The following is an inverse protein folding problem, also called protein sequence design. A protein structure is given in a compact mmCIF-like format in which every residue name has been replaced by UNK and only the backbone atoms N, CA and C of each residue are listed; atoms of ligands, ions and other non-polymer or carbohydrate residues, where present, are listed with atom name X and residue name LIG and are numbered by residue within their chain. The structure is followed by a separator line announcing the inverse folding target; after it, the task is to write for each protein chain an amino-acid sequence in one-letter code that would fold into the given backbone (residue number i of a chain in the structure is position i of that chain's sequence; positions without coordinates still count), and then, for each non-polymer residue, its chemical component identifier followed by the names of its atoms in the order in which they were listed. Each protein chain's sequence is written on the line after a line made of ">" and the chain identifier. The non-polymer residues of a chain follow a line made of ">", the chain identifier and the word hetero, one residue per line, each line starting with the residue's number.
data_IF_945746824017
#
_entry.id   IF_945746824017
#
_cell.length_a   1.000
_cell.length_b   1.000
_cell.length_c   1.000
_cell.angle_alpha   90.00
_cell.angle_beta   90.00
_cell.angle_gamma   90.00
#
_symmetry.space_group_name_H-M   'P 1'
#
loop_
_entity.id
_entity.type
_entity.pdbx_description
1 polymer ?
#
# COMPACT_ATOMS: atom_id res chain seq x y z
N UNK A 1 -7.94 9.00 -5.72
CA UNK A 1 -7.55 9.38 -4.49
C UNK A 1 -6.59 10.74 -4.58
N UNK A 2 -5.57 10.35 -4.89
CA UNK A 2 -4.27 11.90 -4.97
C UNK A 2 -4.70 13.30 -5.27
N UNK A 3 -5.61 13.41 -6.19
CA UNK A 3 -6.22 15.00 -6.59
C UNK A 3 -6.90 15.10 -5.33
N UNK A 4 -7.90 14.22 -5.01
CA UNK A 4 -8.90 14.55 -3.84
C UNK A 4 -7.71 15.41 -2.75
N UNK A 5 -7.59 14.18 -2.51
CA UNK A 5 -6.01 14.58 -1.11
C UNK A 5 -5.75 16.05 -1.53
N UNK A 6 -4.84 15.98 -2.51
CA UNK A 6 -4.45 17.20 -2.54
C UNK A 6 -4.99 18.55 -2.43
N UNK A 7 -6.11 18.73 -3.00
CA UNK A 7 -7.36 19.43 -2.84
C UNK A 7 -7.41 19.89 -1.09
N UNK A 8 -7.30 19.02 -0.39
CA UNK A 8 -7.10 18.88 1.30
C UNK A 8 -5.86 19.54 1.75
N UNK A 9 -4.91 19.46 1.15
CA UNK A 9 -3.47 19.96 1.38
C UNK A 9 -2.50 18.30 1.66
N UNK A 10 -3.38 17.67 1.57
CA UNK A 10 -2.33 16.11 1.81
C UNK A 10 -1.50 15.87 0.43
N UNK A 11 -0.03 16.08 0.18
CA UNK A 11 0.35 15.49 -0.79
C UNK A 11 0.76 14.23 -0.87
N UNK A 12 0.36 13.28 -1.30
CA UNK A 12 0.80 11.98 -1.69
C UNK A 12 2.51 11.78 -2.77
N UNK A 13 3.31 10.70 -2.46
CA UNK A 13 3.94 10.36 -3.72
C UNK A 13 3.63 9.05 -3.58
N UNK A 14 3.34 9.22 -5.52
CA UNK A 14 2.33 7.97 -6.18
C UNK A 14 3.49 6.97 -6.59
N UNK A 15 4.01 5.84 -6.39
CA UNK A 15 4.94 4.39 -7.30
C UNK A 15 4.19 3.31 -7.64
N UNK A 16 3.96 3.17 -9.15
CA UNK A 16 3.92 2.29 -9.70
C UNK A 16 4.68 1.22 -9.86
N UNK A 17 4.49 0.41 -8.79
CA UNK A 17 5.44 -0.56 -8.36
C UNK A 17 5.01 -1.87 -9.92
N UNK A 18 5.45 -1.09 -10.74
CA UNK A 18 4.59 -2.65 -12.01
C UNK A 18 5.70 -4.07 -12.10
N UNK A 19 6.52 -4.34 -11.34
CA UNK A 19 6.94 -5.40 -11.47
C UNK A 19 7.04 -5.96 -9.80
N UNK A 20 6.67 -7.20 -9.48
CA UNK A 20 7.18 -7.90 -8.57
C UNK A 20 8.60 -8.44 -8.90
N UNK A 21 8.93 -9.08 -9.83
CA UNK A 21 10.02 -9.47 -10.03
C UNK A 21 10.69 -8.79 -11.48
N UNK A 22 11.78 -8.77 -11.53
CA UNK A 22 12.96 -8.62 -10.48
C UNK A 22 12.78 -7.02 -9.75
N UNK A 23 12.34 -7.93 -7.77
CA UNK A 23 12.11 -6.44 -6.94
C UNK A 23 13.52 -5.61 -7.29
N UNK A 24 12.75 -4.48 -7.30
CA UNK A 24 14.04 -3.19 -7.41
C UNK A 24 14.10 -2.70 -6.05
N UNK A 25 15.59 -3.77 -5.42
CA UNK A 25 15.90 -2.81 -4.11
C UNK A 25 16.37 -1.62 -3.46
N UNK A 26 16.70 -0.97 -4.62
CA UNK A 26 17.17 0.34 -4.80
C UNK A 26 15.70 1.16 -4.50
N UNK A 27 14.87 0.96 -5.24
CA UNK A 27 13.63 1.79 -5.06
C UNK A 27 13.14 2.22 -3.74
N UNK A 28 13.10 0.55 -3.16
CA UNK A 28 12.38 0.25 -2.43
C UNK A 28 13.26 0.57 -0.93
N UNK A 29 14.45 0.49 -0.89
CA UNK A 29 15.26 0.66 -0.20
C UNK A 29 15.39 2.42 0.09
N UNK A 30 14.90 3.07 -0.63
CA UNK A 30 14.94 4.72 -0.90
C UNK A 30 13.59 5.38 -0.33
N UNK A 31 12.68 4.45 -0.34
CA UNK A 31 11.18 4.75 -0.12
C UNK A 31 11.30 4.30 1.30
N UNK A 32 11.90 3.62 1.56
CA UNK A 32 11.48 2.68 3.07
C UNK A 32 12.32 3.56 4.36
N UNK A 33 13.46 4.57 3.46
CA UNK A 33 14.45 5.63 4.12
C UNK A 33 13.94 6.95 4.29
N UNK A 34 12.99 7.15 3.12
CA UNK A 34 12.26 8.22 2.90
C UNK A 34 10.77 8.41 3.56
N UNK A 35 10.28 8.01 3.73
CA UNK A 35 8.59 8.13 4.18
C UNK A 35 7.97 7.55 5.57
N UNK A 36 7.60 7.97 6.18
CA UNK A 36 7.11 7.41 7.58
C UNK A 36 6.16 6.56 7.70
N UNK A 37 5.20 6.82 6.70
CA UNK A 37 4.00 6.46 5.91
C UNK A 37 3.65 5.76 4.97
N UNK A 38 3.50 4.20 4.57
CA UNK A 38 3.48 3.94 3.23
C UNK A 38 2.13 2.95 3.15
N UNK A 39 1.47 3.08 2.09
CA UNK A 39 0.47 2.84 1.90
C UNK A 39 1.02 2.00 0.66
N UNK A 40 0.47 0.23 0.52
CA UNK A 40 1.09 -0.92 -0.33
C UNK A 40 -0.76 -1.13 -0.87
N UNK A 41 -0.99 -0.76 -1.82
CA UNK A 41 -2.49 -0.94 -2.59
C UNK A 41 -2.27 -1.91 -3.60
N UNK A 42 -2.85 -3.45 -3.04
CA UNK A 42 -2.97 -4.41 -4.58
C UNK A 42 -3.76 -4.91 -4.53
N UNK A 43 -4.03 -5.28 -6.18
CA UNK A 43 -5.78 -6.30 -6.14
C UNK A 43 -5.11 -7.93 -6.31
N UNK A 44 -4.14 -8.25 -5.15
CA UNK A 44 -3.54 -9.69 -4.97
C UNK A 44 -4.02 -9.68 -3.92
N UNK A 45 -3.64 -10.93 -3.42
CA UNK A 45 -3.83 -12.00 -1.77
C UNK A 45 -2.69 -11.06 -1.42
N UNK A 46 -3.15 -10.72 0.13
CA UNK A 46 -2.19 -10.44 1.20
C UNK A 46 -0.97 -11.31 0.96
N UNK A 47 -1.08 -12.71 0.98
CA UNK A 47 -0.20 -13.61 1.43
C UNK A 47 1.27 -13.65 -0.41
N UNK A 48 2.14 -13.92 -0.06
CA UNK A 48 3.08 -14.18 -1.19
C UNK A 48 3.29 -12.70 -1.91
N UNK A 49 2.55 -11.57 -1.35
CA UNK A 49 2.36 -10.10 -2.74
C UNK A 49 3.63 -9.57 -2.21
N UNK A 50 3.44 -8.17 -2.98
CA UNK A 50 4.66 -7.09 -3.04
C UNK A 50 4.46 -6.57 -2.03
N UNK A 51 3.54 -6.08 -1.11
CA UNK A 51 3.04 -5.59 0.51
C UNK A 51 4.28 -6.70 1.54
N UNK A 52 3.41 -7.81 1.28
CA UNK A 52 4.10 -8.92 2.31
C UNK A 52 5.86 -9.00 1.80
N UNK A 53 6.70 -8.84 0.83
CA UNK A 53 7.94 -9.18 0.42
C UNK A 53 8.77 -8.04 0.57
N UNK A 54 7.99 -6.52 0.47
CA UNK A 54 8.44 -5.46 0.93
C UNK A 54 8.66 -5.39 2.61
N UNK A 55 7.47 -5.57 3.30
CA UNK A 55 7.67 -5.48 4.83
C UNK A 55 9.31 -6.60 5.26
N UNK A 56 9.08 -7.84 4.58
CA UNK A 56 10.21 -8.88 4.76
C UNK A 56 11.25 -8.03 4.52
N UNK A 57 11.09 -7.64 3.80
CA UNK A 57 13.15 -6.79 3.20
C UNK A 57 13.05 -5.70 3.73
N UNK A 58 11.94 -4.78 4.30
CA UNK A 58 12.15 -3.42 5.32
C UNK A 58 12.86 -4.11 6.88
N UNK A 59 12.68 -5.30 7.20
CA UNK A 59 12.66 -5.98 8.41
C UNK A 59 13.94 -6.85 8.22
N UNK A 60 15.09 -7.69 7.12
CA UNK A 60 15.50 -7.73 7.17
C UNK A 60 16.79 -6.95 6.40
N UNK A 61 16.49 -5.42 6.35
CA UNK A 61 17.41 -4.60 5.90
C UNK A 61 18.13 -3.58 6.81
N UNK A 62 17.25 -4.07 7.94
CA UNK A 62 17.57 -3.25 9.61
C UNK A 62 17.20 -2.03 9.30
N UNK A 63 16.24 -1.02 8.26
CA UNK A 63 16.24 0.21 7.91
C UNK A 63 15.97 0.72 9.52
N UNK A 64 16.91 1.80 9.52
CA UNK A 64 17.44 2.72 11.12
C UNK A 64 15.64 3.44 11.34
N UNK A 65 14.86 3.70 10.42
CA UNK A 65 13.65 4.31 10.87
C UNK A 65 12.51 2.74 10.90
N UNK A 66 11.45 2.77 11.42
CA UNK A 66 10.31 1.52 11.52
C UNK A 66 9.09 2.49 10.69
N UNK A 67 9.18 2.76 9.60
CA UNK A 67 7.78 3.20 9.01
C UNK A 67 6.84 2.24 9.36
N UNK A 68 5.03 3.35 9.29
CA UNK A 68 4.33 2.77 9.51
C UNK A 68 3.86 1.87 8.05
N UNK A 69 3.81 1.01 7.26
CA UNK A 69 3.73 0.14 6.74
C UNK A 69 1.68 -0.61 6.86
N UNK A 70 1.12 0.26 6.20
CA UNK A 70 -0.50 -0.32 5.62
C UNK A 70 -0.44 -1.25 4.72
N UNK A 71 -1.05 -2.60 4.38
CA UNK A 71 -1.07 -3.34 3.58
C UNK A 71 -2.17 -3.27 3.37
N UNK A 72 -3.32 -2.60 1.80
CA UNK A 72 -4.16 -3.30 1.40
C UNK A 72 -4.51 -4.01 0.30
N UNK A 73 -4.98 -5.55 0.60
CA UNK A 73 -4.33 -6.17 -0.45
C UNK A 73 -6.13 -7.19 -0.36
N UNK A 74 -6.27 -8.49 -0.99
CA UNK A 74 -7.26 -9.17 -0.87
C UNK A 74 -6.40 -10.14 0.06
N UNK A 75 -7.95 -10.61 0.97
CA UNK A 75 -8.05 -11.89 2.14
C UNK A 75 -7.07 -13.06 1.40
N UNK A 76 -6.46 -13.77 1.62
CA UNK A 76 -6.27 -15.44 1.58
C UNK A 76 -7.38 -15.84 1.36
N UNK A 77 -8.37 -16.12 0.26
CA UNK A 77 -9.43 -16.97 0.54
C UNK A 77 -10.36 -16.74 -0.70
N UNK A 78 -11.42 -17.26 -0.86
CA UNK A 78 -12.26 -16.96 -2.61
C UNK A 78 -12.55 -15.72 -2.27
N UNK A 79 -12.22 -14.95 -3.21
CA UNK A 79 -13.18 -13.87 -3.90
C UNK A 79 -14.21 -14.25 -4.68
N UNK A 80 -15.23 -13.77 -4.72
CA UNK A 80 -16.98 -14.03 -5.49
C UNK A 80 -16.76 -13.25 -6.90
N UNK A 81 -17.06 -13.75 -7.45
CA UNK A 81 -17.71 -12.52 -8.60
C UNK A 81 -18.91 -11.94 -8.74
N UNK A 82 -18.66 -10.87 -9.31
CA UNK A 82 -19.50 -9.64 -9.26
C UNK A 82 -18.68 -8.68 -9.98
N UNK A 83 -19.31 -7.60 -9.41
CA UNK A 83 -19.26 -6.28 -10.14
C UNK A 83 -18.02 -5.44 -9.52
N UNK A 84 -16.31 -5.57 -10.45
CA UNK A 84 -15.33 -5.13 -9.79
C UNK A 84 -15.40 -3.85 -8.92
N UNK A 85 -16.12 -3.05 -9.02
CA UNK A 85 -16.56 -1.36 -7.98
C UNK A 85 -16.61 -2.16 -6.62
N UNK A 86 -17.63 -3.22 -6.86
CA UNK A 86 -18.55 -3.13 -5.73
C UNK A 86 -17.37 -4.08 -4.99
N UNK A 87 -16.62 -4.64 -5.48
CA UNK A 87 -15.48 -5.81 -4.86
C UNK A 87 -14.82 -5.49 -4.18
N UNK A 88 -14.36 -4.54 -4.85
CA UNK A 88 -12.94 -3.37 -4.06
C UNK A 88 -13.50 -2.81 -3.30
N UNK A 89 -14.60 -2.03 -3.23
CA UNK A 89 -14.95 -1.48 -1.62
C UNK A 89 -15.45 -2.33 -0.77
N UNK A 90 -15.76 -3.71 -0.93
CA UNK A 90 -16.20 -4.69 -0.18
C UNK A 90 -14.54 -5.22 0.72
N UNK A 91 -13.28 -5.43 -0.16
CA UNK A 91 -12.53 -5.73 -0.19
C UNK A 91 -11.21 -4.77 0.53
N UNK A 92 -11.73 -3.72 0.60
CA UNK A 92 -11.42 -2.14 0.99
C UNK A 92 -10.16 -1.51 0.19
N UNK A 93 -10.06 -2.02 -1.10
CA UNK A 93 -9.42 -1.48 -2.03
C UNK A 93 -10.22 -0.30 -2.86
N UNK A 94 -11.11 0.19 -2.18
CA UNK A 94 -11.46 1.55 -3.36
C UNK A 94 -10.95 3.02 -2.90
N UNK A 95 -11.20 3.76 -3.73
CA UNK A 95 -11.04 5.02 -3.30
C UNK A 95 -10.89 5.57 -2.36
N UNK A 96 -12.43 5.58 -1.53
CA UNK A 96 -12.86 5.99 -0.19
C UNK A 96 -12.23 5.26 0.81
N UNK A 97 -11.91 4.21 0.92
CA UNK A 97 -10.91 3.33 1.81
C UNK A 97 -9.68 3.70 1.87
N UNK A 98 -8.76 3.99 0.68
CA UNK A 98 -7.76 4.42 0.77
C UNK A 98 -7.69 5.90 1.27
N UNK A 99 -8.69 6.71 1.19
CA UNK A 99 -8.65 7.93 1.59
C UNK A 99 -8.78 7.90 3.16
N UNK A 100 -9.45 7.21 3.29
CA UNK A 100 -9.93 6.96 4.97
C UNK A 100 -8.30 6.13 5.48
N UNK A 101 -7.95 5.38 4.93
CA UNK A 101 -6.47 4.84 5.50
C UNK A 101 -5.64 5.89 5.38
N UNK A 102 -5.35 6.93 4.81
CA UNK A 102 -4.81 7.95 4.69
C UNK A 102 -4.90 8.64 6.22
N UNK A 103 -6.33 9.50 5.86
CA UNK A 103 -6.17 9.83 7.04
C UNK A 103 -6.01 9.50 8.65
N UNK A 104 -6.75 8.26 8.42
CA UNK A 104 -6.31 7.10 9.83
C UNK A 104 -4.39 7.00 10.37
N UNK A 105 -3.51 7.22 9.18
CA UNK A 105 -2.49 7.70 9.38
C UNK A 105 -1.84 8.59 9.84
N UNK A 106 -2.24 9.62 9.91
CA UNK A 106 -2.17 11.54 9.88
C UNK A 106 -2.39 11.89 11.36
N UNK A 107 -3.29 11.20 11.65
CA UNK A 107 -4.39 11.47 13.44
C UNK A 107 -3.39 10.79 14.32
N UNK A 108 -2.30 11.77 14.51
CA UNK A 108 -1.74 10.96 15.63
C UNK A 108 -2.57 11.00 17.26
#
# INVERSE_FOLDING_TARGET
>A
ATSILAERGINLNLVNARFIKPFDTGLFLNILNTFDNIIIMEENTYIGSLGQYLIAFAYLNKIGKTPKIVHLALPDSFIEQGEPEFLRQKYGLSTDNLIATVYSLLKK
#
